data_IF_147222093261
#
_entry.id   IF_147222093261
#
_cell.length_a   1.000
_cell.length_b   1.000
_cell.length_c   1.000
_cell.angle_alpha   90.00
_cell.angle_beta   90.00
_cell.angle_gamma   90.00
#
_symmetry.space_group_name_H-M   'P 1'
#
loop_
_entity.id
_entity.type
_entity.pdbx_description
1 polymer ?
#
# COMPACT_ATOMS: atom_id res chain seq x y z
N UNK A 1 12.10 17.42 17.67
CA UNK A 1 11.17 17.37 16.63
C UNK A 1 10.92 15.96 16.38
N UNK A 2 10.67 15.34 15.50
CA UNK A 2 10.75 14.40 14.60
C UNK A 2 11.41 14.85 12.96
N UNK A 3 12.24 14.44 12.64
CA UNK A 3 13.02 14.76 10.88
C UNK A 3 11.99 14.40 10.11
N UNK A 4 12.20 15.28 9.22
CA UNK A 4 10.80 14.82 7.38
C UNK A 4 11.25 13.60 7.40
N UNK A 5 12.66 13.05 7.64
CA UNK A 5 12.75 11.72 7.06
C UNK A 5 11.89 10.60 8.55
N UNK A 6 11.56 10.70 9.32
CA UNK A 6 11.71 9.69 10.48
C UNK A 6 10.19 10.12 10.32
N UNK A 7 9.36 11.01 9.89
CA UNK A 7 7.63 11.00 9.52
C UNK A 7 7.72 10.75 8.42
N UNK A 8 8.49 10.71 7.23
CA UNK A 8 8.30 9.93 6.13
C UNK A 8 8.37 8.07 5.84
N UNK A 9 9.32 7.79 7.31
CA UNK A 9 9.49 6.34 7.15
C UNK A 9 8.38 5.67 8.51
N UNK A 10 8.00 6.56 9.07
CA UNK A 10 6.22 6.36 9.67
C UNK A 10 5.30 6.03 9.19
N UNK A 11 4.88 7.38 8.02
CA UNK A 11 3.92 7.20 7.12
C UNK A 11 3.97 5.92 6.35
N UNK A 12 5.14 5.51 5.74
CA UNK A 12 5.81 4.44 4.94
C UNK A 12 5.45 3.18 5.59
N UNK A 13 5.82 2.91 7.08
CA UNK A 13 5.20 1.71 8.14
C UNK A 13 3.45 2.08 8.05
N UNK A 14 3.16 2.97 7.99
CA UNK A 14 1.68 2.82 7.75
C UNK A 14 0.94 2.46 6.50
N UNK A 15 1.14 3.08 5.36
CA UNK A 15 1.19 2.55 4.51
C UNK A 15 1.50 1.45 3.89
N UNK A 16 2.38 0.69 4.35
CA UNK A 16 2.72 -0.58 4.23
C UNK A 16 1.78 -1.46 4.75
N UNK A 17 1.47 -1.66 5.99
CA UNK A 17 0.43 -2.24 6.88
C UNK A 17 -0.75 -2.30 6.12
N UNK A 18 -1.17 -0.89 5.87
CA UNK A 18 -2.41 -1.05 4.90
C UNK A 18 -2.80 -1.82 3.67
N UNK A 19 -1.33 -1.69 2.81
CA UNK A 19 -0.95 -2.69 1.92
C UNK A 19 -1.58 -3.99 1.68
N UNK A 20 -0.76 -4.31 2.17
CA UNK A 20 -0.69 -6.01 3.10
C UNK A 20 -2.03 -6.42 4.21
N UNK A 21 -2.94 -5.30 4.34
CA UNK A 21 -4.34 -5.66 4.79
C UNK A 21 -5.31 -5.99 3.73
N UNK A 22 -4.65 -5.28 2.39
CA UNK A 22 -5.66 -4.66 1.15
C UNK A 22 -5.17 -6.19 0.40
N UNK A 23 -4.25 -5.38 0.07
CA UNK A 23 -3.41 -7.72 -0.39
C UNK A 23 -4.40 -9.00 0.07
N UNK A 24 -4.06 -9.05 1.75
CA UNK A 24 -4.71 -10.09 2.60
C UNK A 24 -6.62 -10.38 1.69
N UNK A 25 -7.12 -9.05 1.65
CA UNK A 25 -8.40 -9.29 1.72
C UNK A 25 -8.80 -9.39 0.19
N UNK A 26 -7.65 -8.43 -0.46
CA UNK A 26 -7.72 -9.29 -1.80
C UNK A 26 -7.99 -10.80 -2.32
N UNK A 27 -7.15 -11.58 -1.77
CA UNK A 27 -6.79 -13.25 -1.28
C UNK A 27 -7.90 -13.68 -1.34
N UNK A 28 -8.45 -13.01 -0.01
CA UNK A 28 -9.55 -13.80 0.83
C UNK A 28 -10.93 -13.60 -0.12
N UNK A 29 -11.18 -12.21 -1.31
CA UNK A 29 -12.44 -12.02 -1.55
C UNK A 29 -11.76 -12.86 -3.40
N UNK A 30 -10.81 -13.33 -3.44
CA UNK A 30 -10.48 -14.20 -4.91
C UNK A 30 -11.42 -16.06 -4.30
N UNK A 31 -11.12 -16.50 -3.49
CA UNK A 31 -12.08 -17.64 -3.08
C UNK A 31 -10.88 -18.89 -3.61
N UNK A 32 -11.46 -20.22 -3.57
CA UNK A 32 -11.36 -20.72 -3.92
C UNK A 32 -11.51 -21.43 -5.74
N UNK A 33 -12.31 -20.52 -6.04
CA UNK A 33 -12.49 -21.01 -7.64
C UNK A 33 -12.78 -19.68 -7.79
N UNK A 34 -11.68 -19.06 -7.85
CA UNK A 34 -11.38 -17.66 -8.79
C UNK A 34 -12.80 -17.22 -9.46
N UNK A 35 -13.85 -17.27 -8.60
CA UNK A 35 -15.24 -16.68 -8.83
C UNK A 35 -15.20 -14.96 -8.71
N UNK A 36 -14.18 -14.36 -8.64
CA UNK A 36 -14.01 -13.26 -8.42
C UNK A 36 -14.20 -12.03 -9.46
N UNK A 37 -14.68 -12.23 -10.81
CA UNK A 37 -15.48 -11.66 -11.64
C UNK A 37 -16.15 -10.23 -11.62
N UNK A 38 -17.41 -11.30 -10.50
CA UNK A 38 -18.34 -10.05 -10.20
C UNK A 38 -18.32 -10.06 -8.64
N UNK A 39 -17.16 -9.97 -7.96
CA UNK A 39 -17.37 -9.85 -6.73
C UNK A 39 -16.65 -8.59 -6.18
N UNK A 40 -17.82 -7.70 -5.97
CA UNK A 40 -17.62 -6.30 -5.51
C UNK A 40 -16.47 -6.36 -4.09
N UNK A 41 -16.41 -7.12 -3.49
CA UNK A 41 -15.13 -7.23 -2.44
C UNK A 41 -13.84 -7.35 -3.12
N UNK A 42 -13.87 -7.85 -4.05
CA UNK A 42 -12.62 -8.50 -4.86
C UNK A 42 -12.12 -6.85 -5.69
N UNK A 43 -12.79 -6.25 -6.57
CA UNK A 43 -13.13 -5.08 -7.36
C UNK A 43 -12.22 -4.03 -5.75
N UNK A 44 -13.02 -3.77 -4.88
CA UNK A 44 -12.50 -2.78 -4.04
C UNK A 44 -11.25 -3.48 -3.30
N UNK A 45 -10.81 -4.48 -2.98
CA UNK A 45 -9.92 -4.92 -2.35
C UNK A 45 -8.49 -4.13 -3.71
N UNK A 46 -8.55 -5.25 -5.21
CA UNK A 46 -7.66 -4.54 -5.56
C UNK A 46 -7.46 -3.33 -6.02
N UNK A 47 -7.93 -2.34 -5.56
CA UNK A 47 -8.34 -1.15 -5.96
C UNK A 47 -7.76 -0.56 -4.93
N UNK A 48 -7.85 -0.95 -3.71
CA UNK A 48 -7.23 -1.06 -2.09
C UNK A 48 -5.79 -0.66 -2.66
N UNK A 49 -5.60 -2.54 -2.88
CA UNK A 49 -3.97 -2.60 -3.23
C UNK A 49 -3.56 -1.05 -4.45
N UNK A 50 -3.80 -1.62 -5.36
CA UNK A 50 -3.60 0.06 -5.82
C UNK A 50 -2.53 1.05 -5.87
N UNK A 51 -3.90 1.51 -5.00
CA UNK A 51 -3.80 2.66 -4.39
C UNK A 51 -2.62 2.73 -3.56
N UNK A 52 -2.63 1.62 -2.45
CA UNK A 52 -1.85 1.85 -1.40
C UNK A 52 -0.19 1.52 -1.90
N UNK A 53 0.29 0.66 -3.06
CA UNK A 53 0.86 0.58 -3.48
C UNK A 53 1.74 1.83 -4.31
N UNK A 54 0.61 2.48 -5.03
CA UNK A 54 1.28 3.57 -5.06
C UNK A 54 1.58 4.89 -4.39
N UNK A 55 1.04 4.65 -3.37
CA UNK A 55 1.20 5.90 -2.23
C UNK A 55 2.72 5.30 -1.54
N UNK A 56 2.67 3.76 -1.37
CA UNK A 56 4.24 3.55 -1.00
C UNK A 56 5.40 3.83 -1.61
N UNK A 57 5.37 3.56 -3.15
CA UNK A 57 6.08 3.77 -4.23
C UNK A 57 6.52 5.38 -4.12
N UNK A 58 5.21 6.54 -3.91
CA UNK A 58 5.71 7.49 -3.74
C UNK A 58 6.79 7.93 -2.23
N UNK A 59 6.19 7.51 -1.15
CA UNK A 59 6.93 7.85 -0.08
C UNK A 59 8.41 7.41 0.05
N UNK A 60 8.57 6.02 -0.75
CA UNK A 60 9.94 5.93 -0.79
C UNK A 60 10.62 6.04 -2.03
N UNK A 61 10.12 7.27 -2.78
CA UNK A 61 10.71 8.01 -3.82
C UNK A 61 10.95 9.20 -3.26
N UNK A 62 9.98 9.70 -2.49
CA UNK A 62 10.22 10.71 -1.33
C UNK A 62 11.82 10.77 -0.24
N UNK A 63 12.08 9.81 0.22
CA UNK A 63 12.64 9.27 1.04
C UNK A 63 14.46 9.11 0.72
N UNK A 64 13.99 8.59 -0.65
CA UNK A 64 15.42 8.37 -1.62
C UNK A 64 15.96 9.80 -1.91
N UNK A 65 14.94 10.51 -2.53
CA UNK A 65 15.03 11.78 -3.11
C UNK A 65 15.90 12.86 -1.92
N UNK A 66 15.14 12.63 -0.51
CA UNK A 66 15.84 13.51 0.87
C UNK A 66 17.24 12.83 0.98
N UNK A 67 17.35 11.22 0.52
CA UNK A 67 19.53 10.95 1.17
C UNK A 67 20.01 11.48 0.15
N UNK A 68 19.82 11.72 -1.30
CA UNK A 68 20.60 12.23 -2.44
C UNK A 68 21.20 13.42 -2.22
N UNK A 69 19.65 13.86 -1.30
CA UNK A 69 20.51 15.81 -1.43
C UNK A 69 20.92 16.18 0.18
N UNK A 70 21.13 15.19 0.67
CA UNK A 70 22.10 15.40 1.78
C UNK A 70 23.72 15.44 1.49
#
# INVERSE_FOLDING_TARGET
METKREQLEEQLKRAQARLDQAMKEQGEACGENCDWHDNNAYDLATSLTDTYQALVDSIEKQIKELKEHK
#
